data_IF_009362299677
#
_entry.id   IF_009362299677
#
_cell.length_a   1.000
_cell.length_b   1.000
_cell.length_c   1.000
_cell.angle_alpha   90.00
_cell.angle_beta   90.00
_cell.angle_gamma   90.00
#
_symmetry.space_group_name_H-M   'P 1'
#
loop_
_entity.id
_entity.type
_entity.pdbx_description
1 polymer ?
#
# COMPACT_ATOMS: atom_id res chain seq x y z
N UNK A 1 0.46 -20.24 46.09
CA UNK A 1 1.38 -20.41 46.25
C UNK A 1 2.25 -20.61 44.77
N UNK A 2 2.76 -19.53 44.72
CA UNK A 2 3.35 -19.10 43.45
C UNK A 2 4.87 -18.59 43.70
N UNK A 3 5.80 -18.92 42.82
CA UNK A 3 7.20 -19.87 42.86
C UNK A 3 8.51 -18.66 43.34
N UNK A 4 9.36 -19.11 43.80
CA UNK A 4 10.79 -18.50 44.06
C UNK A 4 11.28 -17.92 43.00
N UNK A 5 11.69 -16.55 43.39
CA UNK A 5 13.36 -15.97 43.59
C UNK A 5 14.25 -16.62 42.78
N UNK A 6 14.51 -16.16 41.48
CA UNK A 6 15.89 -16.30 40.55
C UNK A 6 16.59 -15.15 40.32
N UNK A 7 17.35 -14.26 41.21
CA UNK A 7 17.78 -13.06 40.70
C UNK A 7 19.28 -13.46 39.77
N UNK A 8 19.67 -12.06 38.60
CA UNK A 8 20.77 -12.37 38.42
C UNK A 8 21.04 -10.84 38.05
N UNK A 9 22.14 -10.59 38.66
CA UNK A 9 22.58 -9.27 38.38
C UNK A 9 23.24 -8.87 36.82
N UNK A 10 22.86 -7.61 36.54
CA UNK A 10 24.27 -6.80 35.54
C UNK A 10 24.60 -5.72 36.20
N UNK A 11 26.18 -5.32 36.72
CA UNK A 11 26.64 -4.60 37.22
C UNK A 11 26.56 -2.81 36.28
N UNK A 12 26.38 -1.97 37.25
CA UNK A 12 26.28 -0.76 36.81
C UNK A 12 27.60 -0.13 36.44
N UNK A 13 26.98 0.64 35.33
CA UNK A 13 28.31 1.50 34.28
C UNK A 13 28.14 3.35 35.36
N UNK A 14 29.51 3.72 35.26
CA UNK A 14 29.69 4.90 36.34
C UNK A 14 29.31 5.79 35.19
N UNK A 15 28.46 6.78 35.92
CA UNK A 15 27.52 8.07 35.39
C UNK A 15 29.08 9.19 35.96
N UNK A 16 29.40 10.05 35.22
CA UNK A 16 30.24 11.36 35.30
C UNK A 16 29.09 12.66 35.96
N UNK A 17 29.51 13.52 36.92
CA UNK A 17 28.72 13.83 37.63
C UNK A 17 28.15 15.46 37.26
N UNK A 18 26.70 15.78 37.06
CA UNK A 18 26.24 16.99 37.91
C UNK A 18 26.53 18.20 37.44
N UNK A 19 25.53 19.05 37.03
CA UNK A 19 24.85 20.21 37.22
C UNK A 19 23.29 20.58 37.55
N UNK A 20 22.89 21.68 38.29
CA UNK A 20 22.04 20.79 39.04
C UNK A 20 20.95 22.18 38.89
N UNK A 21 19.52 21.23 39.16
CA UNK A 21 18.20 21.90 39.83
C UNK A 21 17.97 22.96 40.05
N UNK A 22 16.12 23.21 39.36
CA UNK A 22 15.49 22.86 39.94
C UNK A 22 13.80 23.08 39.21
N UNK A 23 13.27 21.68 39.57
CA UNK A 23 11.51 21.56 40.32
C UNK A 23 10.81 22.18 39.65
N UNK A 24 9.99 21.66 39.19
CA UNK A 24 8.03 21.55 39.05
C UNK A 24 7.38 21.51 40.50
N UNK A 25 6.39 22.66 40.54
CA UNK A 25 5.47 22.29 41.32
C UNK A 25 4.25 23.04 40.77
N UNK A 26 2.71 22.38 40.41
CA UNK A 26 1.72 22.86 39.62
C UNK A 26 0.87 23.97 40.43
N UNK A 27 0.36 25.17 39.63
CA UNK A 27 -0.60 26.18 39.99
C UNK A 27 -1.68 25.67 38.28
N UNK A 28 -3.04 24.86 38.63
CA UNK A 28 -4.13 24.95 37.97
C UNK A 28 -4.96 26.15 38.54
N UNK A 29 -5.19 27.48 37.71
CA UNK A 29 -6.54 27.80 37.84
C UNK A 29 -6.61 28.38 36.09
N UNK A 30 -7.46 28.40 35.35
CA UNK A 30 -8.65 28.96 34.90
C UNK A 30 -8.35 29.42 32.66
N UNK A 31 -9.51 28.81 32.93
CA UNK A 31 -10.15 27.88 31.44
C UNK A 31 -10.09 29.96 30.59
N UNK A 32 -9.87 29.70 29.62
CA UNK A 32 -10.22 30.59 28.49
C UNK A 32 -9.77 29.80 26.84
N UNK A 33 -11.24 29.65 26.45
CA UNK A 33 -11.19 28.98 25.65
C UNK A 33 -10.98 30.30 24.77
N UNK A 34 -10.10 30.32 23.63
CA UNK A 34 -10.18 30.94 22.45
C UNK A 34 -10.76 29.87 21.10
N UNK A 35 -11.83 29.85 20.99
CA UNK A 35 -12.60 30.71 19.33
C UNK A 35 -11.66 29.84 18.66
N UNK A 36 -12.67 28.84 17.89
CA UNK A 36 -12.42 28.55 16.77
C UNK A 36 -11.83 29.58 15.45
N UNK A 37 -10.59 29.56 15.02
CA UNK A 37 -10.30 29.72 13.73
C UNK A 37 -10.38 28.79 13.23
N UNK A 38 -10.86 29.21 11.93
CA UNK A 38 -11.42 28.22 10.47
C UNK A 38 -9.93 27.54 9.67
N UNK A 39 -9.80 26.64 8.77
CA UNK A 39 -9.32 26.33 7.79
C UNK A 39 -7.78 25.68 8.13
N UNK A 40 -7.86 24.40 8.59
CA UNK A 40 -7.25 23.37 8.41
C UNK A 40 -7.42 23.42 7.21
N UNK A 41 -7.19 23.93 5.72
CA UNK A 41 -7.42 22.97 4.37
C UNK A 41 -6.27 22.10 4.40
N UNK A 42 -6.72 20.66 4.34
CA UNK A 42 -6.36 19.60 4.35
C UNK A 42 -5.79 20.17 2.81
N UNK A 43 -5.28 21.01 1.96
CA UNK A 43 -4.51 20.78 0.52
C UNK A 43 -3.86 19.17 0.82
N UNK A 44 -4.94 18.82 0.04
CA UNK A 44 -4.39 16.79 -0.46
C UNK A 44 -3.54 16.69 -2.01
N UNK A 45 -2.24 17.18 -1.44
CA UNK A 45 -1.06 16.92 -2.11
C UNK A 45 -1.61 15.78 -2.76
N UNK A 46 -2.05 15.62 -3.60
CA UNK A 46 -2.14 14.59 -4.82
C UNK A 46 -0.65 14.10 -5.88
N UNK A 47 -0.11 14.23 -4.18
CA UNK A 47 1.91 13.59 -4.55
C UNK A 47 1.97 12.17 -4.73
N UNK A 48 1.07 11.45 -5.85
CA UNK A 48 1.25 9.75 -6.04
C UNK A 48 2.34 9.57 -5.25
N UNK A 49 2.24 8.37 -3.94
CA UNK A 49 3.27 7.88 -3.50
C UNK A 49 3.95 6.66 -4.39
N UNK A 50 5.18 7.19 -4.93
CA UNK A 50 6.15 6.10 -5.63
C UNK A 50 6.08 4.67 -5.52
N UNK A 51 4.91 4.19 -6.06
CA UNK A 51 4.53 2.77 -6.45
C UNK A 51 3.10 2.46 -6.48
N UNK A 52 2.49 3.26 -6.78
CA UNK A 52 1.01 3.10 -6.98
C UNK A 52 1.02 3.84 -8.60
N UNK A 53 1.47 3.43 -9.49
CA UNK A 53 1.09 2.99 -10.68
C UNK A 53 -0.49 2.56 -10.58
N UNK A 54 -1.19 3.78 -10.58
CA UNK A 54 -2.55 3.46 -10.60
C UNK A 54 -3.03 3.24 -12.36
N UNK A 55 -3.18 2.73 -12.86
CA UNK A 55 -4.04 2.79 -14.05
C UNK A 55 -4.87 3.93 -14.11
N UNK A 56 -4.33 5.36 -15.22
CA UNK A 56 -5.68 6.12 -15.20
C UNK A 56 -6.65 5.72 -15.97
N UNK A 57 -7.96 4.88 -15.16
CA UNK A 57 -9.08 4.70 -15.63
C UNK A 57 -9.94 5.64 -15.49
N UNK A 58 -10.92 6.14 -16.63
CA UNK A 58 -11.95 6.82 -16.44
C UNK A 58 -12.61 6.20 -16.41
N UNK A 59 -13.49 5.17 -16.74
CA UNK A 59 -14.32 4.40 -17.10
C UNK A 59 -14.62 3.13 -17.47
N UNK A 60 -15.61 2.39 -17.33
CA UNK A 60 -15.56 0.77 -18.22
C UNK A 60 -16.46 1.06 -19.08
N UNK A 61 -16.93 1.06 -20.19
CA UNK A 61 -17.87 1.18 -20.93
C UNK A 61 -17.95 0.10 -21.88
N UNK A 62 -19.23 -0.92 -22.45
CA UNK A 62 -19.15 -2.00 -23.58
C UNK A 62 -18.43 -2.77 -23.17
N UNK A 63 -17.59 -2.75 -22.08
CA UNK A 63 -16.23 -4.26 -22.26
C UNK A 63 -14.93 -3.73 -22.68
N UNK A 64 -15.25 -2.36 -22.38
CA UNK A 64 -13.78 -1.67 -23.13
C UNK A 64 -13.32 -0.73 -21.78
N UNK A 65 -11.84 -0.65 -21.39
CA UNK A 65 -11.44 0.22 -20.61
C UNK A 65 -10.98 1.67 -21.48
N UNK A 66 -11.60 2.81 -20.62
CA UNK A 66 -11.80 4.45 -21.10
C UNK A 66 -10.47 4.79 -20.33
N UNK A 67 -9.30 5.40 -20.59
CA UNK A 67 -7.77 6.21 -20.13
C UNK A 67 -8.30 7.33 -20.02
N UNK A 68 -8.12 8.07 -19.13
CA UNK A 68 -7.81 9.62 -18.62
C UNK A 68 -7.51 10.13 -19.87
N UNK A 69 -6.69 9.88 -20.59
CA UNK A 69 -5.97 10.62 -21.88
C UNK A 69 -7.11 10.39 -23.06
N UNK A 70 -7.97 9.64 -22.57
CA UNK A 70 -9.01 9.55 -23.84
C UNK A 70 -8.90 7.72 -24.79
N UNK A 71 -7.57 7.51 -24.54
CA UNK A 71 -7.14 6.29 -25.39
C UNK A 71 -7.83 4.86 -24.85
N UNK A 72 -8.35 3.89 -25.54
CA UNK A 72 -9.33 2.80 -25.08
C UNK A 72 -8.17 1.64 -25.24
N UNK A 73 -8.64 0.93 -24.22
CA UNK A 73 -7.85 -0.59 -24.21
C UNK A 73 -9.28 -1.48 -23.75
N UNK A 74 -8.79 -2.55 -25.03
CA UNK A 74 -9.66 -3.64 -24.74
C UNK A 74 -9.28 -4.68 -23.70
N UNK A 75 -10.11 -5.50 -22.79
CA UNK A 75 -10.07 -6.55 -21.77
C UNK A 75 -10.29 -8.08 -22.35
N UNK A 76 -9.38 -8.83 -22.42
CA UNK A 76 -9.43 -10.02 -22.39
C UNK A 76 -9.33 -11.05 -21.38
N UNK A 77 -10.91 -11.61 -21.43
CA UNK A 77 -10.62 -12.44 -20.05
C UNK A 77 -9.63 -14.21 -20.37
N UNK A 78 -9.25 -14.35 -19.38
CA UNK A 78 -8.34 -15.57 -20.19
C UNK A 78 -8.37 -16.42 -18.83
N UNK A 79 -8.54 -17.89 -19.03
CA UNK A 79 -8.92 -18.97 -18.43
C UNK A 79 -7.26 -20.07 -18.50
N UNK A 80 -6.68 -20.40 -17.22
CA UNK A 80 -5.76 -21.32 -17.12
C UNK A 80 -5.77 -22.73 -17.91
N UNK A 81 -5.51 -23.87 -18.04
CA UNK A 81 -5.53 -25.16 -18.32
C UNK A 81 -3.98 -25.66 -18.09
N UNK A 82 -4.03 -26.63 -17.91
CA UNK A 82 -3.13 -27.63 -17.45
C UNK A 82 -2.23 -28.30 -18.62
N UNK A 83 -1.79 -27.44 -19.24
CA UNK A 83 -0.91 -27.42 -20.67
C UNK A 83 0.08 -28.28 -20.70
N UNK A 84 0.76 -28.91 -19.57
CA UNK A 84 2.05 -29.54 -19.02
C UNK A 84 1.21 -31.33 -19.39
N UNK A 85 0.17 -31.31 -18.81
CA UNK A 85 -0.24 -32.80 -18.55
C UNK A 85 -1.08 -33.47 -19.99
N UNK A 86 -0.69 -32.22 -21.07
CA UNK A 86 -1.59 -32.36 -22.35
C UNK A 86 -0.66 -33.43 -23.35
N UNK A 87 -1.29 -34.09 -24.11
CA UNK A 87 -0.06 -34.78 -25.08
C UNK A 87 0.52 -33.38 -26.20
N UNK A 88 1.82 -34.07 -26.60
CA UNK A 88 3.03 -33.49 -27.75
C UNK A 88 1.84 -32.71 -28.79
N UNK A 89 0.86 -33.29 -29.78
CA UNK A 89 0.57 -32.75 -30.58
C UNK A 89 -0.90 -31.87 -30.19
N UNK A 90 -1.52 -32.13 -28.87
CA UNK A 90 -2.33 -31.37 -28.55
C UNK A 90 -1.75 -29.92 -27.95
N UNK A 91 -0.45 -30.15 -27.35
CA UNK A 91 0.17 -28.69 -26.88
C UNK A 91 0.69 -28.10 -27.97
N UNK A 92 1.10 -28.45 -29.34
CA UNK A 92 1.12 -27.98 -30.68
C UNK A 92 0.13 -27.24 -31.28
N UNK A 93 -1.14 -28.25 -31.62
CA UNK A 93 -2.20 -27.33 -31.45
C UNK A 93 -2.73 -26.06 -30.89
N UNK A 94 -2.72 -25.80 -29.54
CA UNK A 94 -3.07 -24.93 -28.15
C UNK A 94 -2.22 -23.63 -28.88
N UNK A 95 -0.73 -24.44 -29.05
CA UNK A 95 -0.38 -23.47 -29.59
C UNK A 95 -0.59 -22.04 -30.87
N UNK A 96 -0.67 -23.08 -31.45
CA UNK A 96 -0.80 -22.52 -33.30
C UNK A 96 -1.78 -21.81 -33.10
N UNK A 97 -3.35 -22.23 -32.16
CA UNK A 97 -4.47 -21.34 -31.98
C UNK A 97 -4.13 -20.44 -31.41
N UNK A 98 -3.52 -20.41 -30.61
CA UNK A 98 -2.81 -19.12 -29.59
C UNK A 98 -2.10 -18.57 -30.30
N UNK A 99 -1.70 -18.48 -31.03
CA UNK A 99 -1.03 -17.52 -32.39
C UNK A 99 -1.72 -16.63 -33.52
N UNK A 100 -2.46 -17.91 -33.58
CA UNK A 100 -3.56 -17.56 -34.64
C UNK A 100 -4.44 -16.41 -34.07
N UNK A 101 -5.33 -16.96 -32.28
CA UNK A 101 -5.65 -15.79 -31.74
C UNK A 101 -4.93 -14.26 -31.79
N UNK A 102 -3.81 -14.30 -31.24
CA UNK A 102 -3.07 -12.98 -31.00
C UNK A 102 -3.29 -12.31 -32.27
N UNK A 103 -2.71 -12.61 -33.58
CA UNK A 103 -2.78 -12.40 -34.68
C UNK A 103 -4.25 -11.56 -35.68
N UNK A 104 -4.89 -12.57 -34.80
CA UNK A 104 -6.73 -11.80 -35.26
C UNK A 104 -6.97 -10.68 -34.14
N UNK A 105 -6.33 -10.43 -33.83
CA UNK A 105 -6.52 -9.17 -32.64
C UNK A 105 -5.87 -8.01 -33.54
N UNK A 106 -7.05 -6.87 -34.00
CA UNK A 106 -7.17 -5.88 -35.13
C UNK A 106 -7.74 -5.11 -34.49
N UNK A 107 -7.59 -3.63 -34.09
CA UNK A 107 -7.80 -2.77 -34.01
C UNK A 107 -8.01 -1.03 -33.81
#
# INVERSE_FOLDING_TARGET
MNPQNIQSQIPPTPQSPSQAIPQAAPQNVSAIIPQATADVTITQADAPAATQTTLLISELRDGMVIMKDGSFRAVIACKSINFDLMSESEREAVEYSYQGFINSLDF
#
